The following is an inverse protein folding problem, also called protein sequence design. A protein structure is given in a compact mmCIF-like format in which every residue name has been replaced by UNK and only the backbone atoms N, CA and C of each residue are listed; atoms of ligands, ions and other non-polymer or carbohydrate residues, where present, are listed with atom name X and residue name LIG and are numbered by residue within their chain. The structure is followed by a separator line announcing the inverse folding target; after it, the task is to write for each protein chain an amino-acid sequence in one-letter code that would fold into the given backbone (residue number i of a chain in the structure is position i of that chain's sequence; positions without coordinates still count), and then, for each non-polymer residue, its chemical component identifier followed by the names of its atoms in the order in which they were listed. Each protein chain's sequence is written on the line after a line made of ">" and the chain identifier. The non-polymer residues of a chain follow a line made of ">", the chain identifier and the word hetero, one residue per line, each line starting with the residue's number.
data_IF_825898541531
#
_entry.id   IF_825898541531
#
_cell.length_a   1.000
_cell.length_b   1.000
_cell.length_c   1.000
_cell.angle_alpha   90.00
_cell.angle_beta   90.00
_cell.angle_gamma   90.00
#
_symmetry.space_group_name_H-M   'P 1'
#
loop_
_entity.id
_entity.type
_entity.pdbx_description
1 polymer ?
#
# COMPACT_ATOMS: atom_id res chain seq x y z
N UNK A 1 20.46 -8.18 -24.97
CA UNK A 1 19.63 -7.38 -24.25
C UNK A 1 19.60 -5.95 -25.64
N UNK A 2 20.14 -6.51 -26.88
CA UNK A 2 20.48 -5.05 -27.96
C UNK A 2 19.12 -5.98 -28.39
N UNK A 3 18.63 -5.66 -30.20
CA UNK A 3 17.70 -5.86 -31.13
C UNK A 3 18.27 -5.94 -32.00
N UNK A 4 19.15 -4.34 -32.56
CA UNK A 4 19.73 -3.69 -33.44
C UNK A 4 21.46 -5.02 -33.67
N UNK A 5 21.70 -5.08 -35.19
CA UNK A 5 23.01 -5.98 -35.22
C UNK A 5 23.63 -5.11 -36.09
N UNK A 6 25.09 -5.78 -36.08
CA UNK A 6 25.65 -4.94 -37.06
C UNK A 6 25.26 -5.40 -38.39
N UNK A 7 24.90 -4.57 -39.35
CA UNK A 7 24.67 -4.89 -39.86
C UNK A 7 22.79 -4.48 -40.51
N UNK A 8 22.38 -3.73 -39.57
CA UNK A 8 20.96 -3.61 -39.58
C UNK A 8 20.95 -1.81 -39.75
N UNK A 9 19.85 -1.80 -40.49
CA UNK A 9 20.05 -0.81 -40.54
C UNK A 9 19.60 0.45 -39.38
N UNK A 10 20.42 1.35 -39.29
CA UNK A 10 20.49 2.32 -38.48
C UNK A 10 19.07 3.15 -38.46
N UNK A 11 17.99 3.49 -36.88
CA UNK A 11 16.93 4.04 -36.29
C UNK A 11 17.35 4.57 -34.88
N UNK A 12 16.54 5.85 -34.89
CA UNK A 12 16.61 6.60 -33.70
C UNK A 12 15.67 5.75 -32.69
N UNK A 13 14.12 5.29 -33.31
CA UNK A 13 13.21 4.35 -32.93
C UNK A 13 13.95 3.10 -32.57
N UNK A 14 14.77 2.45 -32.86
CA UNK A 14 15.80 1.30 -32.57
C UNK A 14 16.70 1.42 -31.46
N UNK A 15 17.18 2.33 -30.89
CA UNK A 15 18.12 2.79 -30.52
C UNK A 15 17.53 3.46 -29.09
N UNK A 16 16.39 4.19 -29.23
CA UNK A 16 15.70 4.20 -27.98
C UNK A 16 14.67 2.48 -27.52
N UNK A 17 14.73 1.66 -28.25
CA UNK A 17 14.36 0.85 -27.99
C UNK A 17 15.00 -0.46 -27.36
N UNK A 18 16.47 -0.45 -27.63
CA UNK A 18 17.31 -0.75 -26.82
C UNK A 18 17.93 -0.33 -25.90
N UNK A 19 17.79 1.17 -25.82
CA UNK A 19 17.70 1.55 -24.08
C UNK A 19 16.87 0.94 -23.41
N UNK A 20 16.00 1.16 -23.85
CA UNK A 20 14.38 1.02 -23.14
C UNK A 20 14.74 -0.59 -22.39
N UNK A 21 15.51 -1.41 -23.29
CA UNK A 21 15.77 -3.18 -23.06
C UNK A 21 17.04 -3.23 -22.31
N UNK A 22 17.57 -2.59 -22.35
CA UNK A 22 18.72 -2.60 -21.11
C UNK A 22 18.19 -2.10 -20.18
N UNK A 23 17.48 -0.78 -20.26
CA UNK A 23 17.23 -0.04 -18.68
C UNK A 23 16.20 -1.23 -17.88
N UNK A 24 15.16 -1.90 -18.78
CA UNK A 24 13.99 -3.12 -18.14
C UNK A 24 14.99 -4.15 -17.96
N UNK A 25 16.27 -4.24 -17.71
CA UNK A 25 16.65 -4.98 -16.84
C UNK A 25 17.18 -5.12 -15.47
N UNK A 26 17.29 -4.02 -14.99
CA UNK A 26 17.15 -3.57 -13.60
C UNK A 26 18.23 -3.41 -13.09
N UNK A 27 19.59 -3.54 -13.88
CA UNK A 27 21.15 -3.10 -12.87
C UNK A 27 21.63 -2.05 -13.18
N UNK A 28 20.72 -1.09 -13.96
CA UNK A 28 21.55 0.34 -14.58
C UNK A 28 20.32 1.34 -14.03
N UNK A 29 20.83 2.48 -13.14
CA UNK A 29 20.69 3.65 -12.50
C UNK A 29 20.52 4.50 -13.86
N UNK A 30 21.37 4.59 -14.58
CA UNK A 30 20.98 5.61 -15.88
C UNK A 30 21.73 4.88 -17.16
N UNK A 31 21.17 4.87 -18.39
CA UNK A 31 21.84 4.54 -19.53
C UNK A 31 21.15 5.71 -20.59
N UNK A 32 22.52 6.38 -21.55
CA UNK A 32 22.20 7.15 -22.70
C UNK A 32 23.24 6.76 -23.85
N UNK A 33 22.68 6.07 -24.78
CA UNK A 33 23.00 6.24 -25.90
C UNK A 33 23.62 7.68 -26.96
N UNK A 34 24.83 7.01 -27.58
CA UNK A 34 25.35 7.95 -28.20
C UNK A 34 25.52 7.06 -29.66
N UNK A 35 25.77 8.23 -30.83
CA UNK A 35 26.05 7.45 -32.22
C UNK A 35 27.09 8.46 -32.96
N UNK A 36 27.96 7.67 -33.57
CA UNK A 36 28.96 8.63 -34.44
C UNK A 36 28.98 7.81 -36.13
N UNK A 37 28.95 8.45 -36.68
CA UNK A 37 29.14 8.37 -38.75
C UNK A 37 30.43 7.78 -38.61
N UNK A 38 30.78 6.49 -39.25
CA UNK A 38 31.98 6.44 -39.63
C UNK A 38 31.74 6.18 -41.14
N UNK A 39 33.12 6.13 -42.09
CA UNK A 39 32.85 5.30 -43.47
C UNK A 39 31.99 4.31 -43.47
N UNK A 40 32.20 3.25 -42.65
CA UNK A 40 31.29 1.96 -42.85
C UNK A 40 30.11 1.94 -42.62
N UNK A 41 29.54 3.09 -41.96
CA UNK A 41 28.47 3.22 -41.07
C UNK A 41 28.03 4.36 -40.03
N UNK A 42 27.32 3.57 -39.03
CA UNK A 42 26.88 4.07 -37.43
C UNK A 42 28.06 3.39 -36.62
N UNK A 43 28.52 3.63 -35.80
CA UNK A 43 28.61 2.91 -34.64
C UNK A 43 27.97 3.47 -33.31
N UNK A 44 27.23 2.55 -32.72
CA UNK A 44 26.52 2.72 -31.71
C UNK A 44 27.05 2.53 -30.62
N UNK A 45 26.64 3.80 -29.03
CA UNK A 45 27.67 2.97 -28.02
C UNK A 45 26.70 3.45 -26.69
N UNK A 46 26.38 2.33 -26.10
CA UNK A 46 25.65 2.50 -24.61
C UNK A 46 26.03 2.91 -23.72
N UNK A 47 26.36 4.22 -23.05
CA UNK A 47 26.75 4.59 -22.20
C UNK A 47 25.97 3.78 -20.91
N UNK A 48 26.28 3.22 -19.61
CA UNK A 48 26.10 2.47 -18.29
C UNK A 48 26.14 3.32 -17.24
N UNK A 49 25.58 3.85 -16.19
CA UNK A 49 25.91 3.45 -15.25
C UNK A 49 24.82 2.87 -13.97
N UNK A 50 25.68 1.29 -13.34
CA UNK A 50 25.51 1.18 -13.06
C UNK A 50 25.03 1.05 -11.55
N UNK A 51 23.63 0.29 -11.06
CA UNK A 51 23.37 0.36 -9.53
C UNK A 51 24.61 0.40 -8.45
N UNK A 52 24.46 0.47 -7.21
CA UNK A 52 25.53 0.07 -6.52
C UNK A 52 25.60 -1.12 -5.96
N UNK A 53 26.04 -1.69 -5.74
CA UNK A 53 26.49 -3.23 -4.65
C UNK A 53 25.75 -2.81 -3.36
N UNK A 54 24.67 -3.82 -3.05
CA UNK A 54 24.10 -4.20 -2.31
C UNK A 54 25.12 -4.58 -0.78
N UNK A 55 25.10 -3.78 0.39
CA UNK A 55 25.70 -4.48 1.44
C UNK A 55 24.96 -4.68 2.49
N UNK A 56 23.65 -4.22 2.43
CA UNK A 56 22.71 -4.15 3.68
C UNK A 56 21.42 -3.94 3.39
N UNK A 57 20.23 -4.83 4.32
CA UNK A 57 18.99 -4.00 3.88
C UNK A 57 18.57 -3.86 5.52
N UNK A 58 17.83 -2.50 5.65
CA UNK A 58 17.69 -1.66 6.91
C UNK A 58 16.02 -1.59 6.50
N UNK A 59 14.84 -2.20 7.40
CA UNK A 59 13.86 -1.62 7.50
C UNK A 59 13.64 -0.87 8.88
N UNK A 60 12.36 -0.53 8.92
CA UNK A 60 11.90 1.26 9.25
C UNK A 60 10.18 1.24 9.21
N UNK A 61 10.12 1.44 10.45
CA UNK A 61 8.48 1.68 10.73
C UNK A 61 7.54 1.05 10.50
N UNK A 62 8.35 -1.04 10.56
CA UNK A 62 6.85 -1.70 10.84
C UNK A 62 6.68 -1.89 12.62
N UNK A 63 5.93 -1.76 13.15
CA UNK A 63 5.47 -1.90 14.11
C UNK A 63 3.94 -2.73 14.26
N UNK A 64 4.23 -3.71 13.34
CA UNK A 64 3.09 -4.42 13.48
C UNK A 64 3.20 -5.91 12.86
N UNK A 65 4.32 -5.34 12.14
CA UNK A 65 5.19 -6.39 11.54
C UNK A 65 6.12 -6.94 11.64
N UNK A 66 7.01 -8.28 12.20
CA UNK A 66 7.91 -8.58 12.47
C UNK A 66 8.95 -8.30 11.32
N UNK A 67 10.27 -7.68 11.80
CA UNK A 67 11.25 -7.29 11.13
C UNK A 67 11.94 -8.42 9.86
N UNK A 68 11.66 -9.82 10.89
CA UNK A 68 12.45 -10.95 10.08
C UNK A 68 11.48 -11.52 8.88
N UNK A 69 10.06 -11.51 9.78
CA UNK A 69 9.25 -11.79 8.59
C UNK A 69 9.23 -11.17 7.18
N UNK A 70 9.40 -9.32 7.20
CA UNK A 70 9.67 -9.08 6.44
C UNK A 70 10.74 -9.28 5.49
N UNK A 71 11.69 -9.45 6.18
CA UNK A 71 13.15 -9.93 5.48
C UNK A 71 13.22 -10.47 5.01
N UNK A 72 12.75 -11.71 5.15
CA UNK A 72 12.45 -13.30 4.58
C UNK A 72 11.85 -13.26 3.14
N UNK A 73 11.11 -12.14 3.20
CA UNK A 73 10.42 -11.98 1.87
C UNK A 73 11.20 -10.89 0.95
N UNK A 74 12.50 -10.70 1.13
CA UNK A 74 13.27 -10.38 0.43
C UNK A 74 14.07 -11.02 -0.12
N UNK A 75 14.24 -10.85 -1.93
CA UNK A 75 15.05 -11.96 -2.72
C UNK A 75 16.42 -11.64 -2.86
N UNK A 76 16.84 -10.34 -2.65
CA UNK A 76 18.16 -9.72 -3.25
C UNK A 76 18.67 -9.83 -2.22
N UNK A 77 20.05 -10.16 -2.66
CA UNK A 77 21.15 -10.49 -1.48
C UNK A 77 22.57 -9.49 -1.47
N UNK A 78 22.65 -9.53 -0.23
CA UNK A 78 23.78 -8.90 -0.20
C UNK A 78 25.17 -9.02 -0.91
N UNK A 79 26.31 -8.13 -1.54
CA UNK A 79 27.01 -8.52 -2.08
C UNK A 79 26.81 -8.45 -3.85
N UNK A 80 26.06 -8.66 -4.11
CA UNK A 80 25.29 -8.35 -5.71
C UNK A 80 24.62 -6.91 -6.00
N UNK A 81 24.98 -6.43 -7.17
CA UNK A 81 24.45 -5.13 -7.92
C UNK A 81 22.79 -5.26 -7.85
N UNK A 82 22.45 -4.00 -7.05
CA UNK A 82 21.16 -3.74 -6.81
C UNK A 82 19.93 -4.17 -7.99
N UNK A 83 19.40 -4.98 -7.77
CA UNK A 83 18.20 -4.77 -9.23
C UNK A 83 17.38 -3.99 -8.93
N UNK A 84 16.73 -3.02 -9.79
CA UNK A 84 15.50 -2.39 -9.72
C UNK A 84 14.22 -2.92 -9.28
N UNK A 85 14.24 -4.03 -10.47
CA UNK A 85 12.84 -4.67 -11.13
C UNK A 85 12.97 -5.83 -9.70
N UNK A 86 13.95 -6.60 -9.24
CA UNK A 86 13.81 -7.61 -7.78
C UNK A 86 13.54 -6.72 -6.75
N UNK A 87 13.86 -5.57 -6.55
CA UNK A 87 13.49 -4.48 -5.62
C UNK A 87 12.04 -4.41 -5.50
N UNK A 88 11.37 -4.24 -6.60
CA UNK A 88 9.79 -4.03 -6.76
C UNK A 88 9.33 -5.06 -6.27
N UNK A 89 9.59 -5.95 -7.13
CA UNK A 89 9.04 -7.15 -6.42
C UNK A 89 8.92 -7.85 -4.83
N UNK A 90 10.09 -7.30 -4.37
CA UNK A 90 10.19 -7.73 -3.07
C UNK A 90 9.21 -6.44 -1.63
N UNK A 91 9.62 -5.05 -2.64
CA UNK A 91 8.38 -3.87 -2.03
C UNK A 91 7.05 -4.94 -2.41
N UNK A 92 6.77 -4.94 -3.09
CA UNK A 92 5.00 -5.95 -3.29
C UNK A 92 4.93 -6.94 -3.12
N UNK A 93 6.00 -7.33 -2.33
CA UNK A 93 5.52 -9.14 -1.37
C UNK A 93 5.62 -8.28 0.04
N UNK A 94 5.89 -7.30 0.58
CA UNK A 94 5.95 -6.68 1.60
C UNK A 94 4.27 -5.92 2.05
N UNK A 95 4.11 -5.22 1.17
CA UNK A 95 2.94 -4.53 0.69
C UNK A 95 1.76 -5.57 1.03
N UNK A 96 2.20 -6.95 0.39
CA UNK A 96 0.96 -7.67 0.14
C UNK A 96 1.00 -8.67 1.62
N UNK A 97 2.09 -8.95 1.82
CA UNK A 97 1.85 -9.13 3.52
C UNK A 97 0.81 -8.36 4.50
N UNK A 98 1.28 -6.88 4.37
CA UNK A 98 0.55 -6.19 5.08
C UNK A 98 -1.08 -6.21 5.36
N UNK A 99 -1.47 -6.22 3.61
CA UNK A 99 -2.45 -6.36 2.90
C UNK A 99 -2.90 -7.67 3.66
N UNK A 100 -2.70 -9.20 3.39
CA UNK A 100 -3.19 -10.04 4.12
C UNK A 100 -3.57 -9.66 5.27
N UNK A 101 -2.83 -9.38 6.10
CA UNK A 101 -2.32 -9.14 7.71
C UNK A 101 -3.97 -8.18 8.23
N UNK A 102 -4.42 -7.67 7.21
CA UNK A 102 -5.66 -6.65 7.33
C UNK A 102 -4.83 -5.07 6.93
N UNK A 103 -4.03 -4.47 7.15
CA UNK A 103 -3.24 -3.64 7.08
C UNK A 103 -2.97 -2.77 6.00
N UNK A 104 -4.01 -2.76 5.39
CA UNK A 104 -4.33 -2.18 3.59
C UNK A 104 -3.97 -0.77 3.44
N UNK A 105 -3.74 0.18 4.22
CA UNK A 105 -2.85 1.20 3.98
C UNK A 105 -1.50 1.31 4.69
N UNK A 106 -1.00 0.26 4.92
CA UNK A 106 0.77 0.13 4.71
C UNK A 106 1.00 -0.08 3.43
N UNK A 107 2.03 1.23 2.90
CA UNK A 107 3.04 1.29 1.95
C UNK A 107 4.68 1.71 1.95
N UNK A 108 5.60 1.20 1.23
CA UNK A 108 6.99 1.65 1.39
C UNK A 108 6.79 3.28 1.26
N UNK A 109 7.41 4.14 1.99
CA UNK A 109 7.08 5.64 1.54
C UNK A 109 8.47 6.08 1.48
N UNK A 110 9.93 5.42 1.46
CA UNK A 110 10.92 6.11 1.11
C UNK A 110 11.83 4.67 0.63
N UNK A 111 12.44 4.64 0.02
CA UNK A 111 13.50 3.59 -0.85
C UNK A 111 14.43 4.30 -0.99
N UNK A 112 16.25 4.16 -0.31
CA UNK A 112 17.22 4.52 -0.20
C UNK A 112 18.04 4.12 -0.22
N UNK A 113 19.31 4.08 -1.09
CA UNK A 113 20.29 3.61 -0.60
C UNK A 113 21.66 4.68 -0.57
N UNK A 114 22.25 3.97 0.53
CA UNK A 114 23.60 4.82 0.95
C UNK A 114 24.67 4.97 0.81
N UNK A 115 25.57 5.67 0.40
CA UNK A 115 27.15 5.35 -0.33
C UNK A 115 27.32 4.42 0.65
N UNK A 116 27.76 3.47 1.41
CA UNK A 116 27.88 2.70 1.84
C UNK A 116 27.26 1.47 1.31
N UNK A 117 26.14 1.71 0.68
CA UNK A 117 25.47 0.77 -0.10
C UNK A 117 24.50 -0.12 0.84
N UNK A 118 23.95 0.16 1.76
CA UNK A 118 23.18 -0.18 2.97
C UNK A 118 21.60 0.55 2.10
N UNK A 119 20.55 -0.33 1.20
CA UNK A 119 19.11 -0.32 0.96
C UNK A 119 18.51 0.18 2.33
N UNK A 120 17.53 1.44 2.77
CA UNK A 120 16.85 1.50 3.98
C UNK A 120 15.49 1.74 3.05
N UNK A 121 14.30 0.81 3.76
CA UNK A 121 12.86 0.49 3.16
C UNK A 121 12.37 0.75 4.01
N UNK A 122 11.41 2.26 3.94
CA UNK A 122 10.78 2.78 5.27
C UNK A 122 9.26 2.72 5.36
N UNK A 123 8.94 1.82 5.83
CA UNK A 123 7.36 1.56 5.79
C UNK A 123 6.14 2.50 7.05
N UNK A 124 5.70 2.86 6.37
CA UNK A 124 4.38 3.63 6.89
C UNK A 124 3.28 2.83 6.68
N UNK A 125 2.86 2.57 8.19
CA UNK A 125 2.06 1.64 8.20
C UNK A 125 0.42 2.19 7.96
N UNK A 126 0.01 3.58 8.16
CA UNK A 126 -0.94 4.19 7.76
C UNK A 126 -1.92 4.03 9.38
N UNK A 127 -2.17 5.47 9.82
CA UNK A 127 -2.68 5.44 11.20
C UNK A 127 -4.36 5.75 11.10
N UNK A 128 -4.94 4.71 12.44
CA UNK A 128 -6.53 5.28 12.44
C UNK A 128 -6.00 6.52 13.35
N UNK A 129 -7.12 8.07 12.81
CA UNK A 129 -6.85 9.12 13.01
C UNK A 129 -7.80 8.99 14.46
N UNK A 130 -9.39 8.69 14.33
CA UNK A 130 -10.36 9.09 15.50
C UNK A 130 -11.50 8.26 14.09
N UNK A 131 -12.69 8.19 14.77
CA UNK A 131 -13.84 7.63 14.63
C UNK A 131 -14.91 9.03 14.37
N UNK A 132 -16.48 8.69 13.66
CA UNK A 132 -17.22 9.78 13.26
C UNK A 132 -18.61 9.02 12.82
N UNK A 133 -19.83 9.22 13.80
CA UNK A 133 -20.57 8.46 13.34
C UNK A 133 -21.46 9.23 12.65
N UNK A 134 -22.85 8.90 12.10
CA UNK A 134 -23.71 9.19 11.55
C UNK A 134 -24.58 8.37 11.52
N UNK A 135 -26.21 9.11 11.57
CA UNK A 135 -27.41 8.38 11.75
C UNK A 135 -27.64 8.05 12.81
N UNK A 136 -26.91 7.91 13.99
CA UNK A 136 -27.77 8.09 15.52
C UNK A 136 -28.63 8.87 16.26
N UNK A 137 -29.86 9.00 15.41
CA UNK A 137 -30.62 9.92 16.10
C UNK A 137 -31.25 9.85 17.99
N UNK A 138 -31.20 8.57 18.26
CA UNK A 138 -31.22 7.74 19.39
C UNK A 138 -30.50 7.19 20.58
N UNK A 139 -29.41 6.46 19.31
CA UNK A 139 -28.18 5.70 20.47
C UNK A 139 -27.62 6.74 20.17
N UNK A 140 -26.62 7.05 21.79
CA UNK A 140 -25.87 7.54 22.10
C UNK A 140 -24.61 7.20 21.15
N UNK A 141 -23.68 8.17 20.87
CA UNK A 141 -22.51 7.65 19.76
C UNK A 141 -21.06 6.79 21.14
N UNK A 142 -22.01 6.78 22.24
CA UNK A 142 -20.61 6.02 23.27
C UNK A 142 -20.96 4.68 23.03
N UNK A 143 -22.07 4.71 22.80
CA UNK A 143 -22.97 2.99 22.90
C UNK A 143 -21.98 2.15 21.23
N UNK A 144 -21.91 2.87 20.29
CA UNK A 144 -21.32 2.70 18.97
C UNK A 144 -19.71 2.32 19.62
N UNK A 145 -18.94 3.66 19.46
CA UNK A 145 -17.83 3.68 20.15
C UNK A 145 -16.74 2.64 20.90
N UNK A 146 -17.82 2.14 21.91
CA UNK A 146 -17.50 0.96 22.64
C UNK A 146 -16.78 0.00 22.09
N UNK A 147 -18.03 -0.53 20.96
CA UNK A 147 -18.09 -1.47 20.09
C UNK A 147 -16.79 -1.71 19.28
N UNK A 148 -15.80 -0.39 19.14
CA UNK A 148 -14.46 -0.54 18.50
C UNK A 148 -13.59 -1.22 18.92
N UNK A 149 -12.65 -1.53 18.09
CA UNK A 149 -11.72 -2.99 18.01
C UNK A 149 -10.27 -2.47 17.90
N UNK A 150 -10.16 -0.90 17.70
CA UNK A 150 -9.09 -0.39 17.01
C UNK A 150 -9.09 1.27 17.86
N UNK A 151 -7.98 1.94 18.59
CA UNK A 151 -7.42 2.75 19.47
C UNK A 151 -7.27 3.89 18.34
N UNK A 152 -7.77 5.45 18.39
CA UNK A 152 -6.87 6.43 17.53
C UNK A 152 -5.61 6.09 17.60
N UNK A 153 -4.77 6.42 17.19
CA UNK A 153 -3.08 6.03 17.06
C UNK A 153 -2.83 5.17 16.57
N UNK A 154 -3.42 3.73 16.42
CA UNK A 154 -3.07 2.33 16.05
C UNK A 154 -3.06 2.57 14.41
N UNK A 155 -2.12 1.75 14.27
CA UNK A 155 -2.05 1.37 12.50
C UNK A 155 -3.41 0.95 11.83
N UNK A 156 -4.20 1.33 11.18
CA UNK A 156 -5.27 1.07 10.53
C UNK A 156 -5.61 -0.42 9.93
N UNK A 157 -6.23 -1.01 10.71
CA UNK A 157 -6.47 -2.65 10.08
C UNK A 157 -8.19 -2.77 9.93
N UNK A 158 -8.21 -3.48 8.36
CA UNK A 158 -9.62 -3.61 7.60
C UNK A 158 -10.41 -4.93 8.43
N UNK A 159 -9.47 -5.53 8.78
CA UNK A 159 -10.78 -6.85 9.67
C UNK A 159 -10.99 -6.14 10.88
N UNK A 160 -10.00 -5.68 11.98
CA UNK A 160 -10.36 -4.98 12.70
C UNK A 160 -11.88 -4.24 12.95
N UNK A 161 -11.67 -3.57 11.59
CA UNK A 161 -12.89 -2.36 11.57
C UNK A 161 -14.12 -3.25 11.11
N UNK A 162 -13.79 -4.17 10.49
CA UNK A 162 -14.98 -5.53 10.00
C UNK A 162 -15.80 -5.89 11.22
N UNK A 163 -14.93 -6.33 12.38
CA UNK A 163 -15.46 -7.12 13.19
C UNK A 163 -16.17 -5.97 14.27
N UNK A 164 -15.24 -4.67 14.07
CA UNK A 164 -16.08 -3.61 14.77
C UNK A 164 -17.56 -3.36 14.79
N UNK A 165 -17.64 -2.91 12.84
CA UNK A 165 -19.03 -2.89 11.99
C UNK A 165 -20.31 -3.78 12.45
N UNK A 166 -19.62 -5.74 13.19
CA UNK A 166 -20.31 -6.54 12.89
C UNK A 166 -20.89 -6.44 14.59
N UNK A 167 -19.70 -5.96 15.08
CA UNK A 167 -20.03 -5.85 16.81
C UNK A 167 -21.45 -5.04 17.19
N UNK A 168 -20.98 -3.41 16.35
CA UNK A 168 -22.37 -2.62 16.28
C UNK A 168 -23.56 -3.04 15.69
N UNK A 169 -24.09 -3.55 14.65
CA UNK A 169 -24.90 -4.43 14.21
C UNK A 169 -25.44 -5.36 15.22
N UNK A 170 -24.92 -6.12 15.77
CA UNK A 170 -25.36 -6.89 16.55
C UNK A 170 -25.63 -6.64 18.21
N UNK A 171 -25.46 -5.08 17.69
CA UNK A 171 -26.47 -4.52 19.40
C UNK A 171 -27.93 -4.29 18.97
N UNK A 172 -28.59 -4.86 17.52
CA UNK A 172 -29.82 -4.90 17.32
C UNK A 172 -30.70 -4.09 17.24
N UNK A 173 -29.79 -2.74 17.60
CA UNK A 173 -30.56 -1.24 17.61
C UNK A 173 -30.61 -0.95 15.88
N UNK A 174 -29.80 -1.49 14.70
CA UNK A 174 -29.56 -0.98 13.89
C UNK A 174 -30.34 -1.80 12.53
N UNK A 175 -30.41 -1.36 11.17
CA UNK A 175 -31.04 -1.93 10.28
C UNK A 175 -29.70 -2.52 9.59
N UNK A 176 -29.03 -1.22 9.24
CA UNK A 176 -27.77 -0.90 8.60
C UNK A 176 -26.83 -0.55 8.98
N UNK A 177 -25.51 -0.83 9.04
CA UNK A 177 -24.06 -0.25 9.17
C UNK A 177 -23.10 -0.43 8.47
N UNK A 178 -22.75 0.64 8.08
CA UNK A 178 -21.59 0.92 6.97
C UNK A 178 -20.49 1.50 7.64
N UNK A 179 -19.05 1.46 7.00
CA UNK A 179 -17.91 1.51 7.01
C UNK A 179 -17.31 2.87 5.80
N UNK A 180 -17.45 4.01 6.17
CA UNK A 180 -16.62 4.49 5.02
C UNK A 180 -15.05 5.31 5.63
N UNK A 181 -13.72 5.02 4.74
CA UNK A 181 -12.71 5.97 5.42
C UNK A 181 -12.32 6.95 4.79
N UNK A 182 -12.88 7.82 5.58
CA UNK A 182 -12.07 9.43 5.37
C UNK A 182 -10.46 9.81 5.24
N UNK A 183 -9.79 10.90 4.36
CA UNK A 183 -9.11 10.99 4.60
C UNK A 183 -8.32 12.02 6.21
N UNK A 184 -7.86 11.51 6.88
CA UNK A 184 -7.35 12.64 8.13
C UNK A 184 -6.58 13.57 8.10
N UNK A 185 -6.26 14.34 8.93
CA UNK A 185 -5.54 15.79 9.00
C UNK A 185 -4.11 15.13 8.32
N UNK A 186 -3.81 14.23 9.02
CA UNK A 186 -2.22 13.63 8.48
C UNK A 186 -2.70 12.98 7.34
N UNK A 187 -1.50 13.35 6.02
CA UNK A 187 -1.17 12.34 4.83
C UNK A 187 -1.41 10.85 5.08
N UNK A 188 -1.18 9.78 5.83
CA UNK A 188 -0.90 8.89 6.49
C UNK A 188 -1.67 8.35 6.98
N UNK A 189 -3.47 8.92 7.47
CA UNK A 189 -4.13 8.81 8.52
C UNK A 189 -5.51 8.57 7.66
N UNK A 190 -6.23 8.15 8.38
CA UNK A 190 -8.17 7.77 8.10
C UNK A 190 -8.35 8.14 9.11
N UNK A 191 -10.03 8.46 9.14
CA UNK A 191 -10.73 8.59 10.40
C UNK A 191 -11.85 8.01 9.28
N UNK A 192 -12.46 6.40 10.79
CA UNK A 192 -13.41 5.80 10.33
C UNK A 192 -14.94 6.33 10.40
N UNK A 193 -15.51 6.53 9.27
CA UNK A 193 -17.25 7.01 9.78
C UNK A 193 -17.95 5.47 9.34
N UNK A 194 -18.60 5.38 10.69
CA UNK A 194 -19.71 4.22 11.03
C UNK A 194 -21.12 5.50 10.47
N UNK A 195 -21.86 5.30 9.33
CA UNK A 195 -23.01 5.05 9.04
C UNK A 195 -24.30 4.79 9.25
N UNK A 196 -24.85 4.42 9.83
CA UNK A 196 -25.98 3.73 10.79
C UNK A 196 -27.28 4.12 10.61
N UNK A 197 -27.92 2.85 10.42
CA UNK A 197 -29.21 3.31 10.01
C UNK A 197 -30.55 3.01 11.79
N UNK A 198 -30.80 3.31 12.29
CA UNK A 198 -31.44 2.79 13.38
C UNK A 198 -32.84 2.26 12.86
N UNK A 199 -33.14 1.36 13.67
CA UNK A 199 -34.80 0.45 13.62
C UNK A 199 -35.68 1.44 14.21
N UNK A 200 -36.96 1.62 13.62
CA UNK A 200 -37.96 2.45 14.02
C UNK A 200 -38.73 1.64 14.85
N UNK A 201 -38.53 1.81 15.80
CA UNK A 201 -38.92 1.30 17.64
C UNK A 201 -40.47 1.32 17.61
N UNK A 202 -40.75 0.18 17.26
CA UNK A 202 -42.64 -0.32 17.34
C UNK A 202 -43.10 0.45 17.65
N UNK A 203 -44.43 0.84 16.77
CA UNK A 203 -45.82 1.38 17.39
C UNK A 203 -46.64 1.06 18.24
N UNK A 204 -46.79 1.10 19.51
CA UNK A 204 -47.59 0.91 20.21
C UNK A 204 -49.06 0.93 20.49
N UNK A 205 -49.46 0.01 19.79
CA UNK A 205 -50.96 -0.10 19.83
C UNK A 205 -52.32 -0.47 21.05
N UNK A 206 -52.31 0.76 21.34
CA UNK A 206 -53.36 0.41 22.69
C UNK A 206 -54.51 -0.11 22.00
N UNK A 207 -55.12 -1.12 22.09
CA UNK A 207 -55.93 -1.79 21.77
C UNK A 207 -57.43 -1.88 23.19
N UNK A 208 -58.01 -0.94 22.99
CA UNK A 208 -59.44 -1.03 24.03
C UNK A 208 -60.47 -1.85 23.47
N UNK A 209 -60.61 -3.20 24.24
CA UNK A 209 -61.57 -4.23 23.97
C UNK A 209 -62.47 -3.66 24.41
N UNK A 210 -63.66 -3.00 24.17
CA UNK A 210 -64.76 -3.07 24.97
C UNK A 210 -65.82 -4.62 24.46
N UNK A 211 -66.22 -5.00 26.09
CA UNK A 211 -66.85 -6.28 25.79
C UNK A 211 -67.88 -5.75 26.39
N UNK A 212 -69.34 -5.92 25.95
CA UNK A 212 -70.63 -5.74 27.03
C UNK A 212 -71.20 -7.27 26.33
N UNK A 213 -71.68 -7.39 27.65
CA UNK A 213 -72.47 -8.72 28.30
C UNK A 213 -74.07 -7.68 27.51
#
# INVERSE_FOLDING_TARGET
>A
AISMKAGDMFTVKGLEADRDKIYNTGYFYDIYPSFEKVPEGVVVTYHVLENPVLKGISLSGNTVENTETLQGLITMKTGEILNSRELNKDVMAIQEQYRRDGYILAKITDMNIDKNGILTLKVNEGILEGYKVKGNTKTKERVILREMRQKPGEPFNSKLARRSMQRVYNLGFFEDVNIKMNPGVDPNAVVMELDVTEKRTGSFGIGAGYSSE
#
